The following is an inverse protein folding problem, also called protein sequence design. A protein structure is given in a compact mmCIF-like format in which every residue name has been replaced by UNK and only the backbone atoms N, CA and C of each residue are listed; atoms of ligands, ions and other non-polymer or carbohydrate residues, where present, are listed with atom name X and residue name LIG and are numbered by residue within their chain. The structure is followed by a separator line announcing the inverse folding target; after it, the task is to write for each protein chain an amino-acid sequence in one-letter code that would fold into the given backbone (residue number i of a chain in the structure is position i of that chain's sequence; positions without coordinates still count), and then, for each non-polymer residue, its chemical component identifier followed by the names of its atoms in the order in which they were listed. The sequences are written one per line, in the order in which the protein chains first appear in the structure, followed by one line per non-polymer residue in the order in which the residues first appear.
data_IF_882960085286
#
_entry.id   IF_882960085286
#
_cell.length_a   1.000
_cell.length_b   1.000
_cell.length_c   1.000
_cell.angle_alpha   90.00
_cell.angle_beta   90.00
_cell.angle_gamma   90.00
#
_symmetry.space_group_name_H-M   'P 1'
#
loop_
_entity.id
_entity.type
_entity.pdbx_description
1 polymer ?
#
# COMPACT_ATOMS: atom_id res chain seq x y z
N UNK A 1 -8.87 10.54 -16.55
CA UNK A 1 -8.48 9.97 -15.62
C UNK A 1 -7.69 11.27 -14.61
N UNK A 2 -7.71 11.79 -13.71
CA UNK A 2 -7.61 13.07 -12.99
C UNK A 2 -5.90 12.75 -12.90
N UNK A 3 -4.67 13.21 -13.36
CA UNK A 3 -3.62 12.83 -13.64
C UNK A 3 -3.34 13.38 -11.99
N UNK A 4 -2.84 12.31 -10.79
CA UNK A 4 -2.29 12.84 -9.76
C UNK A 4 -0.76 13.67 -9.42
N UNK A 5 -0.99 15.09 -9.08
CA UNK A 5 0.19 15.78 -9.15
C UNK A 5 0.61 15.91 -7.81
N UNK A 6 1.70 15.57 -7.64
CA UNK A 6 2.54 15.46 -6.17
C UNK A 6 3.50 16.24 -6.02
N UNK A 7 3.56 16.87 -4.53
CA UNK A 7 4.50 17.70 -4.16
C UNK A 7 5.40 17.21 -4.17
N UNK A 8 6.22 18.66 -3.53
CA UNK A 8 8.01 18.51 -3.81
C UNK A 8 8.70 17.26 -2.82
N UNK A 9 9.17 16.62 -3.67
CA UNK A 9 10.09 15.49 -3.01
C UNK A 9 11.33 15.90 -1.87
N UNK A 10 10.85 14.34 -0.95
CA UNK A 10 12.32 14.72 -0.18
C UNK A 10 13.37 14.01 -0.83
N UNK A 11 14.37 15.40 -0.53
CA UNK A 11 15.61 15.16 -0.80
C UNK A 11 17.17 14.63 -0.21
N UNK A 12 16.10 13.17 0.55
CA UNK A 12 17.16 12.33 1.68
C UNK A 12 16.89 11.35 0.78
N UNK A 13 17.91 10.36 0.72
CA UNK A 13 18.10 8.82 0.11
C UNK A 13 17.53 8.29 0.88
N UNK A 14 16.72 7.22 0.51
CA UNK A 14 15.81 6.09 1.63
C UNK A 14 16.81 5.37 2.08
N UNK A 15 17.80 4.95 1.76
CA UNK A 15 19.00 4.12 2.35
C UNK A 15 19.30 4.93 3.96
N UNK A 16 19.46 6.01 3.75
CA UNK A 16 20.09 6.99 4.84
C UNK A 16 18.45 7.08 6.02
N UNK A 17 17.36 6.76 5.52
CA UNK A 17 16.54 6.90 6.49
C UNK A 17 16.85 5.60 7.88
N UNK A 18 16.24 5.49 8.68
CA UNK A 18 16.15 4.70 9.96
C UNK A 18 15.03 3.76 9.95
N UNK A 19 15.35 2.57 9.66
CA UNK A 19 14.10 1.88 9.58
C UNK A 19 13.21 1.51 10.56
N UNK A 20 11.88 1.32 10.40
CA UNK A 20 10.92 0.99 11.21
C UNK A 20 10.46 0.40 11.34
N UNK A 21 9.04 0.07 11.68
CA UNK A 21 8.15 -1.34 11.69
C UNK A 21 7.51 -0.91 10.63
N UNK A 22 6.87 0.48 10.14
CA UNK A 22 6.17 0.55 9.30
C UNK A 22 6.63 0.71 8.07
N UNK A 23 7.89 1.36 7.99
CA UNK A 23 9.03 1.76 6.81
C UNK A 23 10.29 2.02 7.40
N UNK A 24 10.62 3.56 6.90
CA UNK A 24 11.55 3.91 7.27
C UNK A 24 11.28 5.65 7.99
N UNK A 25 12.31 6.45 8.89
CA UNK A 25 11.95 7.22 9.55
C UNK A 25 13.13 8.13 8.85
N UNK A 26 12.82 9.24 8.52
CA UNK A 26 13.60 10.29 7.80
C UNK A 26 14.39 11.33 8.92
N UNK A 27 15.44 11.48 9.10
CA UNK A 27 16.12 12.26 10.45
C UNK A 27 16.36 13.78 9.82
N UNK A 28 15.80 14.18 8.32
CA UNK A 28 15.80 15.67 8.16
C UNK A 28 14.09 16.16 8.46
N UNK A 29 13.02 15.37 8.09
CA UNK A 29 12.04 16.08 8.01
C UNK A 29 11.30 15.70 9.46
N UNK A 30 11.41 14.70 10.01
CA UNK A 30 11.40 13.78 11.51
C UNK A 30 10.27 13.22 11.40
N UNK A 31 9.97 12.91 9.46
CA UNK A 31 8.66 12.07 9.53
C UNK A 31 9.04 10.85 9.31
N UNK A 32 7.49 10.05 9.66
CA UNK A 32 7.58 7.92 9.33
C UNK A 32 7.13 8.13 7.30
N UNK A 33 8.07 7.71 6.99
CA UNK A 33 7.79 7.10 5.48
C UNK A 33 7.66 5.84 4.98
N UNK A 34 6.48 5.83 4.53
CA UNK A 34 6.00 4.13 3.92
C UNK A 34 6.40 3.74 2.68
N UNK A 35 6.59 2.84 2.22
CA UNK A 35 7.09 2.16 1.01
C UNK A 35 6.04 1.45 0.61
N UNK A 36 5.46 2.09 -0.51
CA UNK A 36 4.36 1.44 -1.11
C UNK A 36 4.44 1.60 -2.52
N UNK A 37 5.99 1.47 -3.20
CA UNK A 37 6.42 0.51 -3.99
C UNK A 37 5.76 -0.77 -4.61
N UNK A 38 5.84 -1.92 -3.63
CA UNK A 38 5.01 -2.68 -3.70
C UNK A 38 3.78 -3.06 -3.64
N UNK A 39 3.14 -2.16 -3.39
CA UNK A 39 1.70 -2.07 -3.02
C UNK A 39 0.74 -2.32 -4.08
N UNK A 40 -0.03 -2.62 -4.57
CA UNK A 40 -1.36 -2.59 -5.02
C UNK A 40 -2.21 -1.48 -5.32
N UNK A 41 -2.89 -0.36 -5.92
CA UNK A 41 -3.00 1.05 -5.86
C UNK A 41 -4.00 1.26 -4.25
N UNK A 42 -5.05 0.59 -4.48
CA UNK A 42 -6.02 0.21 -3.34
C UNK A 42 -5.59 -0.20 -1.74
N UNK A 43 -4.30 -0.52 -2.43
CA UNK A 43 -3.72 -1.27 -0.74
C UNK A 43 -2.69 0.26 -0.49
N UNK A 44 -2.13 0.45 -1.53
CA UNK A 44 -1.53 1.80 -1.06
C UNK A 44 -2.41 3.07 -0.75
N UNK A 45 -3.30 3.24 -0.98
CA UNK A 45 -4.27 3.87 -0.74
C UNK A 45 -4.59 4.14 0.85
N UNK A 46 -5.05 2.58 1.05
CA UNK A 46 -6.11 2.41 2.59
C UNK A 46 -4.74 2.64 3.52
N UNK A 47 -3.09 2.26 3.59
CA UNK A 47 -2.50 2.73 4.30
C UNK A 47 -2.07 4.07 4.22
N UNK A 48 -2.57 4.75 3.29
CA UNK A 48 -2.00 6.46 3.22
C UNK A 48 -3.10 6.87 3.91
N UNK A 49 -4.57 6.33 4.05
CA UNK A 49 -5.63 7.45 4.87
C UNK A 49 -5.25 6.74 6.22
N UNK A 50 -4.77 5.33 6.45
CA UNK A 50 -5.11 5.06 8.37
C UNK A 50 -3.95 5.88 8.91
N UNK A 51 -2.61 5.55 8.23
CA UNK A 51 -1.55 6.27 8.92
C UNK A 51 -1.29 7.73 8.51
N UNK A 52 -2.33 8.54 7.82
CA UNK A 52 -1.51 9.65 7.22
C UNK A 52 -2.27 11.07 8.47
N UNK A 53 -3.30 10.65 9.48
CA UNK A 53 -3.35 11.69 10.43
C UNK A 53 -3.78 13.38 10.15
N UNK A 54 -3.40 14.04 10.35
CA UNK A 54 -3.76 15.28 9.47
C UNK A 54 -2.58 16.48 8.69
N UNK A 55 -1.40 15.07 8.31
CA UNK A 55 -1.17 15.57 7.35
C UNK A 55 -0.65 14.41 6.90
N UNK A 56 -0.57 14.60 5.10
CA UNK A 56 -0.97 13.64 4.80
C UNK A 56 0.46 12.61 4.60
N UNK A 57 0.89 11.30 4.78
CA UNK A 57 1.88 10.67 5.33
C UNK A 57 3.26 11.05 4.31
N UNK A 58 4.36 10.76 5.01
CA UNK A 58 5.30 10.63 3.34
C UNK A 58 5.02 9.23 3.01
N UNK A 59 5.22 9.33 1.82
CA UNK A 59 5.53 7.87 1.38
C UNK A 59 6.76 7.62 0.28
N UNK A 60 6.93 6.19 -0.05
CA UNK A 60 7.93 6.77 -1.12
C UNK A 60 7.31 5.51 -2.34
N UNK A 61 6.79 6.06 -3.52
CA UNK A 61 5.89 5.56 -4.78
C UNK A 61 6.62 5.73 -5.96
N UNK A 62 6.71 4.31 -7.10
CA UNK A 62 6.84 4.47 -7.80
C UNK A 62 6.31 5.52 -9.07
N UNK A 63 7.03 6.16 -9.52
CA UNK A 63 6.49 6.89 -10.93
C UNK A 63 6.39 6.72 -11.95
N UNK A 64 5.66 7.27 -13.28
CA UNK A 64 6.34 7.44 -14.75
C UNK A 64 6.86 8.92 -14.82
N UNK A 65 7.32 8.95 -15.94
CA UNK A 65 8.08 9.57 -16.38
C UNK A 65 7.84 11.21 -16.38
N UNK A 66 6.25 11.69 -16.40
CA UNK A 66 5.79 12.71 -16.25
C UNK A 66 5.60 13.28 -14.47
N UNK A 67 5.94 12.18 -13.58
CA UNK A 67 5.70 12.40 -12.24
C UNK A 67 4.83 11.84 -11.81
N UNK A 68 3.76 11.09 -12.29
CA UNK A 68 2.43 10.45 -11.88
C UNK A 68 2.13 9.20 -11.09
N UNK A 69 1.87 9.12 -10.17
CA UNK A 69 2.00 7.69 -8.86
C UNK A 69 1.52 6.36 -10.13
N UNK A 70 3.05 5.18 -10.17
CA UNK A 70 2.74 4.10 -10.98
C UNK A 70 2.48 3.23 -9.54
N UNK A 71 1.35 2.00 -10.04
CA UNK A 71 1.09 1.04 -8.45
C UNK A 71 0.85 -0.11 -9.61
N UNK A 72 1.69 -1.33 -8.80
CA UNK A 72 1.51 -2.66 -9.22
C UNK A 72 -0.01 -2.98 -9.70
N UNK A 73 -0.33 -3.45 -10.72
CA UNK A 73 -1.86 -4.04 -10.89
C UNK A 73 -1.68 -5.60 -10.43
N UNK A 74 -2.60 -5.99 -9.76
CA UNK A 74 -2.89 -7.20 -9.34
C UNK A 74 -2.63 -7.85 -10.30
N UNK A 75 -1.27 -8.64 -10.51
CA UNK A 75 -1.56 -9.83 -11.55
C UNK A 75 -1.98 -10.94 -11.96
N UNK A 76 -3.34 -10.29 -13.21
CA UNK A 76 -4.18 -11.24 -13.41
C UNK A 76 -3.63 -12.77 -13.49
N UNK A 77 -3.89 -13.76 -12.19
CA UNK A 77 -3.90 -15.58 -12.61
C UNK A 77 -3.99 -15.35 -13.91
N UNK A 78 -3.39 -15.88 -14.82
CA UNK A 78 -3.61 -16.34 -16.00
C UNK A 78 -4.55 -17.83 -15.48
N UNK A 79 -5.80 -17.65 -15.39
CA UNK A 79 -6.89 -19.21 -15.21
C UNK A 79 -6.22 -19.59 -16.60
N UNK A 80 -5.34 -20.60 -16.16
CA UNK A 80 -4.91 -21.74 -17.36
C UNK A 80 -6.67 -22.58 -17.53
N UNK A 81 -7.31 -22.31 -18.26
CA UNK A 81 -8.32 -23.35 -17.71
C UNK A 81 -7.86 -24.73 -18.94
N UNK A 82 -7.68 -25.65 -17.85
CA UNK A 82 -7.58 -27.29 -18.06
C UNK A 82 -8.67 -27.55 -19.09
N UNK A 83 -9.02 -28.08 -20.04
CA UNK A 83 -9.98 -28.62 -20.45
C UNK A 83 -10.62 -29.88 -19.68
N UNK A 84 -11.47 -30.05 -19.24
CA UNK A 84 -12.20 -30.99 -18.56
C UNK A 84 -12.57 -31.91 -19.85
N UNK A 85 -11.73 -33.24 -19.99
CA UNK A 85 -11.90 -34.25 -20.80
C UNK A 85 -13.21 -35.49 -19.95
N UNK A 86 -14.20 -34.80 -20.87
CA UNK A 86 -15.43 -35.87 -20.37
C UNK A 86 -15.27 -37.18 -20.72
N UNK A 87 -14.61 -38.01 -20.00
CA UNK A 87 -14.76 -39.61 -20.31
C UNK A 87 -15.85 -39.83 -19.40
N UNK A 88 -17.02 -41.07 -20.45
CA UNK A 88 -17.92 -41.54 -20.17
C UNK A 88 -17.57 -42.81 -19.90
N UNK A 89 -17.47 -43.09 -18.87
CA UNK A 89 -17.38 -44.88 -18.74
C UNK A 89 -18.80 -45.42 -17.64
N UNK A 90 -19.56 -46.31 -18.00
CA UNK A 90 -19.54 -47.75 -17.83
C UNK A 90 -19.95 -47.93 -16.38
N UNK A 91 -21.35 -47.70 -15.77
CA UNK A 91 -21.54 -49.30 -14.66
C UNK A 91 -20.89 -50.53 -14.78
N UNK A 92 -20.62 -50.67 -13.67
CA UNK A 92 -19.86 -51.66 -13.11
C UNK A 92 -19.56 -52.08 -11.58
N UNK A 93 -20.71 -52.56 -11.22
CA UNK A 93 -20.31 -53.20 -9.81
C UNK A 93 -19.25 -54.15 -8.84
N UNK A 94 -18.90 -54.15 -8.33
CA UNK A 94 -18.38 -54.94 -7.03
C UNK A 94 -17.72 -54.28 -5.75
N UNK A 95 -17.87 -55.71 -4.92
CA UNK A 95 -17.20 -55.09 -3.54
C UNK A 95 -16.15 -55.77 -2.81
N UNK A 96 -16.02 -55.61 -1.58
CA UNK A 96 -15.06 -56.38 -0.82
C UNK A 96 -13.65 -55.31 -0.27
N UNK A 97 -13.28 -54.96 0.58
CA UNK A 97 -13.03 -55.15 2.12
C UNK A 97 -11.01 -55.04 1.48
N UNK A 98 -10.06 -54.89 2.79
CA UNK A 98 -10.13 -54.14 4.02
C UNK A 98 -9.07 -53.42 4.31
N UNK A 99 -8.92 -53.01 5.47
CA UNK A 99 -7.56 -51.97 5.68
C UNK A 99 -6.41 -52.69 5.70
N UNK A 100 -4.80 -51.56 5.43
CA UNK A 100 -3.86 -51.47 5.93
C UNK A 100 -2.85 -50.18 5.79
N UNK A 101 -2.76 -49.40 6.35
CA UNK A 101 -1.69 -49.67 7.16
C UNK A 101 -0.27 -48.47 6.55
N UNK A 102 -0.08 -46.99 7.49
CA UNK A 102 0.85 -46.53 6.87
C UNK A 102 2.41 -46.72 6.79
N UNK A 103 2.88 -46.16 5.80
CA UNK A 103 3.99 -45.91 6.10
C UNK A 103 4.92 -45.29 6.83
N UNK A 104 5.75 -45.75 7.83
CA UNK A 104 6.76 -44.88 8.62
C UNK A 104 7.67 -43.32 8.31
N UNK A 105 7.69 -42.53 8.42
CA UNK A 105 8.51 -41.33 8.33
C UNK A 105 10.05 -41.91 8.92
N UNK A 106 11.32 -41.56 8.44
CA UNK A 106 12.20 -41.78 8.60
C UNK A 106 12.56 -40.24 9.25
N UNK A 107 13.14 -40.12 10.12
CA UNK A 107 13.68 -39.07 10.99
C UNK A 107 15.08 -39.30 11.66
N UNK A 108 16.08 -38.17 11.34
CA UNK A 108 17.39 -38.36 11.36
C UNK A 108 18.70 -38.96 11.13
N UNK A 109 19.47 -39.18 11.22
CA UNK A 109 20.40 -38.47 11.68
C UNK A 109 22.12 -38.44 11.19
N UNK A 110 22.77 -37.26 11.45
CA UNK A 110 24.35 -36.77 11.14
C UNK A 110 24.67 -37.38 9.66
N UNK A 111 25.31 -36.31 9.40
CA UNK A 111 27.26 -36.29 9.23
C UNK A 111 27.74 -34.69 9.07
N UNK A 112 28.32 -34.52 10.13
CA UNK A 112 30.05 -34.15 9.96
C UNK A 112 30.08 -32.33 9.70
N UNK A 113 30.06 -31.41 10.59
CA UNK A 113 31.41 -30.47 10.72
C UNK A 113 32.37 -30.44 9.64
N UNK A 114 32.58 -29.71 9.20
CA UNK A 114 33.88 -29.60 8.22
C UNK A 114 34.38 -27.75 8.20
N UNK A 115 34.70 -27.32 9.08
CA UNK A 115 35.25 -26.35 9.10
C UNK A 115 36.91 -26.05 8.16
N UNK A 116 36.24 -25.44 6.63
CA UNK A 116 38.22 -25.25 6.29
C UNK A 116 37.80 -23.69 5.86
N UNK A 117 38.97 -22.86 5.35
CA UNK A 117 38.68 -21.49 5.46
C UNK A 117 39.05 -21.10 3.65
N UNK A 118 37.80 -20.01 3.84
CA UNK A 118 38.03 -19.76 2.10
C UNK A 118 38.79 -19.00 2.21
N UNK A 119 40.43 -19.20 0.96
CA UNK A 119 40.83 -18.53 0.73
C UNK A 119 40.35 -17.80 -0.47
N UNK A 120 40.97 -16.06 0.03
CA UNK A 120 40.87 -14.43 -0.79
C UNK A 120 40.89 -15.17 -2.06
N UNK A 121 40.39 -14.79 -3.24
CA UNK A 121 40.75 -13.88 -4.83
C UNK A 121 41.49 -12.99 -4.69
N UNK A 122 42.53 -14.09 -4.67
CA UNK A 122 43.47 -12.68 -5.28
C UNK A 122 42.95 -12.74 -6.69
N UNK A 123 43.59 -10.95 -6.93
CA UNK A 123 43.28 -10.39 -8.13
C UNK A 123 44.21 -10.95 -9.26
N UNK A 124 44.01 -11.74 -10.18
CA UNK A 124 44.61 -11.25 -11.70
C UNK A 124 43.69 -10.48 -12.44
N UNK A 125 44.04 -9.17 -12.57
CA UNK A 125 43.21 -9.05 -14.26
C UNK A 125 43.30 -9.46 -15.27
N UNK A 126 42.63 -10.07 -15.96
CA UNK A 126 42.34 -10.74 -17.65
C UNK A 126 41.18 -9.29 -18.01
N UNK A 127 41.67 -8.23 -18.31
CA UNK A 127 41.55 -7.30 -19.33
C UNK A 127 40.46 -7.89 -20.75
N UNK A 128 39.35 -8.35 -20.66
CA UNK A 128 38.44 -8.90 -21.58
C UNK A 128 38.18 -6.81 -22.06
N UNK A 129 37.29 -7.16 -23.31
CA UNK A 129 37.09 -5.67 -23.86
C UNK A 129 36.07 -5.50 -22.53
N UNK A 130 36.23 -4.04 -22.02
CA UNK A 130 35.17 -3.94 -21.57
C UNK A 130 33.87 -3.34 -22.86
N UNK A 131 32.94 -4.25 -22.47
CA UNK A 131 31.41 -3.74 -23.31
C UNK A 131 31.26 -2.39 -23.07
N UNK A 132 31.48 -1.64 -23.32
CA UNK A 132 30.70 -0.17 -23.37
C UNK A 132 29.59 -0.22 -23.24
N UNK A 133 28.77 -0.68 -21.62
CA UNK A 133 27.58 -0.63 -21.40
C UNK A 133 26.79 0.56 -21.31
N UNK A 134 27.02 1.42 -21.54
CA UNK A 134 26.78 2.72 -21.16
C UNK A 134 25.48 2.91 -21.68
N UNK A 135 24.74 1.48 -22.22
CA UNK A 135 23.07 1.64 -22.57
C UNK A 135 22.37 0.86 -21.87
N UNK A 136 22.84 -0.47 -21.06
CA UNK A 136 22.36 -0.83 -20.09
C UNK A 136 21.24 0.11 -19.08
N UNK A 137 19.90 -0.75 -19.00
CA UNK A 137 19.10 -0.14 -18.14
C UNK A 137 18.17 -1.58 -17.46
N UNK A 138 18.35 -1.71 -16.28
CA UNK A 138 18.49 -2.81 -15.91
C UNK A 138 17.06 -2.57 -14.70
N UNK A 139 16.16 -1.86 -15.12
CA UNK A 139 14.95 -1.50 -14.48
C UNK A 139 13.89 -0.86 -15.54
N UNK A 140 14.46 -0.45 -16.27
CA UNK A 140 13.71 -0.29 -17.40
C UNK A 140 12.52 1.18 -17.54
N UNK A 141 13.59 1.94 -16.73
CA UNK A 141 12.63 3.41 -16.39
C UNK A 141 13.18 4.54 -17.88
N UNK A 142 14.12 4.29 -18.08
CA UNK A 142 14.38 4.76 -19.34
C UNK A 142 16.09 6.00 -19.02
N UNK A 143 16.80 5.30 -17.78
CA UNK A 143 17.77 5.88 -17.51
C UNK A 143 18.67 4.86 -17.50
N UNK A 144 19.99 4.89 -18.30
CA UNK A 144 21.13 4.02 -17.78
C UNK A 144 21.71 3.91 -16.23
N UNK A 145 22.04 2.56 -16.22
CA UNK A 145 22.60 2.12 -15.17
C UNK A 145 23.99 3.29 -14.91
N UNK A 146 25.09 3.55 -15.69
CA UNK A 146 25.92 4.40 -14.92
C UNK A 146 25.60 5.89 -14.46
N UNK A 147 24.27 6.34 -15.27
CA UNK A 147 23.89 7.20 -14.83
C UNK A 147 22.83 7.16 -14.07
N UNK A 148 22.21 5.84 -13.85
CA UNK A 148 21.32 5.96 -12.69
C UNK A 148 21.58 5.84 -11.00
N UNK A 149 21.18 6.44 -10.20
CA UNK A 149 21.17 6.32 -8.75
C UNK A 149 20.68 5.59 -8.08
N UNK A 150 19.81 4.80 -8.76
CA UNK A 150 18.99 3.16 -8.34
C UNK A 150 19.04 2.70 -9.73
N UNK A 151 20.05 1.67 -9.74
CA UNK A 151 19.81 0.79 -11.32
C UNK A 151 18.89 -0.71 -11.71
N UNK A 152 18.08 -0.73 -10.00
CA UNK A 152 17.47 -1.57 -9.96
C UNK A 152 15.84 -1.26 -9.58
N UNK A 153 15.53 0.09 -9.32
CA UNK A 153 14.26 0.45 -9.05
C UNK A 153 13.94 1.77 -9.28
N UNK A 154 12.72 1.07 -10.78
CA UNK A 154 12.63 2.57 -11.63
C UNK A 154 11.99 3.34 -10.98
N UNK A 155 12.58 4.60 -11.43
CA UNK A 155 12.32 5.90 -10.87
C UNK A 155 12.15 7.20 -12.06
N UNK A 156 12.14 8.35 -11.77
CA UNK A 156 11.98 9.22 -12.61
C UNK A 156 13.40 10.41 -12.30
N UNK A 157 13.52 10.83 -13.84
CA UNK A 157 14.55 11.63 -14.10
C UNK A 157 15.02 13.37 -12.80
N UNK A 158 15.57 13.42 -12.21
CA UNK A 158 16.02 14.13 -11.29
C UNK A 158 18.05 14.33 -11.10
N UNK A 159 17.75 14.73 -9.76
CA UNK A 159 19.21 15.16 -9.51
C UNK A 159 20.07 14.40 -9.32
N UNK A 160 21.95 14.25 -9.70
CA UNK A 160 22.73 13.53 -9.80
C UNK A 160 22.39 12.40 -8.52
N UNK A 161 21.94 12.63 -7.57
CA UNK A 161 21.95 11.96 -6.11
C UNK A 161 20.72 10.93 -6.35
N UNK A 162 19.49 11.33 -7.24
CA UNK A 162 18.39 10.91 -6.87
C UNK A 162 17.97 10.39 -8.50
N UNK A 163 18.93 10.76 -9.75
CA UNK A 163 17.86 10.28 -10.89
C UNK A 163 18.11 8.79 -10.76
N UNK A 164 16.69 8.69 -11.45
CA UNK A 164 16.42 6.85 -11.42
C UNK A 164 16.05 6.44 -10.45
N UNK A 165 15.73 7.48 -9.37
CA UNK A 165 15.08 6.90 -7.68
C UNK A 165 13.60 6.99 -7.68
N UNK A 166 13.09 6.34 -6.91
CA UNK A 166 11.39 6.22 -6.48
C UNK A 166 11.58 7.50 -5.65
N UNK A 167 10.50 7.72 -6.26
CA UNK A 167 10.51 9.26 -5.49
C UNK A 167 9.72 9.28 -3.69
N UNK A 168 10.42 9.70 -2.47
CA UNK A 168 10.25 9.94 -1.62
C UNK A 168 9.14 11.13 -1.14
N UNK A 169 8.05 11.59 -1.55
CA UNK A 169 7.12 12.63 -0.68
C UNK A 169 6.62 13.05 0.26
N UNK A 170 7.10 14.04 0.71
CA UNK A 170 6.36 14.76 1.67
C UNK A 170 5.18 15.77 1.50
N UNK A 171 4.07 15.05 1.81
CA UNK A 171 2.78 16.13 1.42
C UNK A 171 2.57 17.07 2.50
N UNK A 172 3.15 18.06 1.48
CA UNK A 172 2.97 19.62 2.68
C UNK A 172 1.57 20.28 2.71
N UNK A 173 0.89 19.78 1.64
CA UNK A 173 -0.41 20.23 1.57
C UNK A 173 -1.38 19.42 1.05
N UNK A 174 -2.29 18.73 1.57
CA UNK A 174 -3.79 17.22 1.36
C UNK A 174 -3.58 16.78 0.05
N UNK A 175 -2.54 15.76 0.64
CA UNK A 175 -2.26 14.84 -0.31
C UNK A 175 -0.99 13.81 -0.68
N UNK A 176 -0.94 12.85 -0.01
CA UNK A 176 -0.50 11.99 -1.30
C UNK A 176 -2.26 11.74 -1.95
N UNK A 177 -1.84 11.36 -3.15
CA UNK A 177 -3.76 11.10 -3.72
C UNK A 177 -4.70 10.33 -3.30
N UNK A 178 -5.31 10.66 -2.36
CA UNK A 178 -6.50 9.53 -2.21
C UNK A 178 -6.92 9.07 -3.68
N UNK A 179 -6.68 8.32 -3.28
CA UNK A 179 -6.50 7.34 -5.24
C UNK A 179 -7.88 6.91 -5.19
N UNK A 180 -8.93 6.88 -4.11
CA UNK A 180 -10.53 6.64 -4.04
C UNK A 180 -10.61 7.33 -3.25
N UNK A 181 -11.86 8.49 -3.25
CA UNK A 181 -12.57 8.79 -2.23
C UNK A 181 -13.62 8.21 -1.84
N UNK A 182 -14.21 7.91 -0.23
CA UNK A 182 -15.23 7.54 -0.12
C UNK A 182 -16.67 8.00 -0.10
N UNK A 183 -17.21 7.85 -1.35
CA UNK A 183 -18.46 8.57 -1.90
C UNK A 183 -20.12 8.32 -1.30
N UNK A 184 -20.68 9.19 -0.81
CA UNK A 184 -22.25 8.97 -0.44
C UNK A 184 -23.31 9.12 -1.70
N UNK A 185 -24.68 8.25 -1.44
CA UNK A 185 -25.09 9.49 -2.06
C UNK A 185 -25.81 10.88 -1.93
N UNK A 186 -26.59 11.48 -2.38
CA UNK A 186 -26.51 12.84 -2.41
C UNK A 186 -27.22 13.55 -1.27
N UNK A 187 -26.80 13.79 -0.35
CA UNK A 187 -27.31 14.15 0.74
C UNK A 187 -27.82 13.27 1.92
N UNK A 188 -27.29 12.15 1.34
CA UNK A 188 -27.46 10.74 2.54
C UNK A 188 -26.32 10.07 3.03
N UNK A 189 -26.39 8.82 3.50
CA UNK A 189 -25.47 7.98 4.59
C UNK A 189 -24.88 6.66 3.74
N UNK A 190 -25.40 6.35 2.24
CA UNK A 190 -25.49 5.64 1.26
C UNK A 190 -24.25 5.60 0.68
N UNK A 191 -23.18 4.61 1.57
CA UNK A 191 -21.85 4.15 0.83
C UNK A 191 -22.01 3.96 -1.03
N UNK A 192 -21.37 4.89 -1.60
CA UNK A 192 -21.53 4.15 -3.30
C UNK A 192 -21.10 3.22 -3.69
N UNK A 193 -21.32 2.11 -4.25
CA UNK A 193 -20.68 1.10 -4.67
C UNK A 193 -19.21 1.64 -5.45
N UNK A 194 -18.69 2.14 -5.50
CA UNK A 194 -17.67 2.48 -6.19
C UNK A 194 -16.39 2.51 -4.97
N UNK A 195 -17.14 3.01 -3.97
CA UNK A 195 -16.50 3.20 -2.69
C UNK A 195 -16.02 1.45 -2.19
N UNK A 196 -16.88 0.57 -2.06
CA UNK A 196 -16.57 -0.58 -1.87
C UNK A 196 -15.04 -1.39 -1.38
N UNK A 197 -14.40 -1.27 -2.82
CA UNK A 197 -13.18 -1.74 -3.14
C UNK A 197 -12.46 -1.34 -2.13
N UNK A 198 -12.06 0.11 -1.83
CA UNK A 198 -11.74 1.13 -0.81
C UNK A 198 -11.75 0.26 0.76
N UNK A 199 -12.66 0.94 1.02
CA UNK A 199 -13.14 0.05 2.06
C UNK A 199 -12.82 -1.38 2.62
N UNK A 200 -12.92 -2.22 1.33
CA UNK A 200 -12.60 -3.90 1.90
C UNK A 200 -11.20 -3.80 2.12
N UNK A 201 -10.53 -2.88 1.22
CA UNK A 201 -8.41 -3.04 1.53
C UNK A 201 -8.83 -1.98 2.83
N UNK A 202 -9.00 -0.85 3.22
CA UNK A 202 -8.86 -0.75 4.43
C UNK A 202 -9.17 -1.96 5.71
N UNK A 203 -10.84 -2.46 5.31
CA UNK A 203 -10.60 -3.34 6.45
C UNK A 203 -9.26 -4.67 6.93
N UNK A 204 -9.25 -5.10 5.58
CA UNK A 204 -7.96 -6.05 5.43
C UNK A 204 -6.96 -5.54 5.88
N UNK A 205 -6.40 -3.83 6.22
CA UNK A 205 -5.22 -3.39 6.84
C UNK A 205 -5.32 -3.49 7.76
N UNK A 206 -6.48 -2.76 8.05
CA UNK A 206 -6.79 -2.57 9.68
C UNK A 206 -6.46 -4.58 10.48
N UNK A 207 -7.30 -4.90 10.02
CA UNK A 207 -6.81 -6.69 9.95
C UNK A 207 -5.63 -7.41 10.20
N UNK A 208 -4.83 -6.72 9.43
CA UNK A 208 -2.78 -7.37 9.05
C UNK A 208 -2.44 -6.19 10.77
N UNK A 209 -3.23 -4.80 10.72
CA UNK A 209 -2.37 -4.48 11.80
C UNK A 209 -3.25 -4.19 13.25
N UNK A 210 -2.93 -5.30 14.32
CA UNK A 210 -3.06 -5.72 15.24
C UNK A 210 -2.60 -4.57 16.22
N UNK A 211 -1.71 -4.18 15.72
CA UNK A 211 -1.06 -2.94 16.73
C UNK A 211 -2.09 -1.55 16.82
N UNK A 212 -3.01 -1.20 15.67
CA UNK A 212 -3.91 -0.57 15.69
C UNK A 212 -4.72 -0.87 16.59
N UNK A 213 -4.79 -0.24 17.83
CA UNK A 213 -5.95 -0.63 18.81
C UNK A 213 -7.17 0.12 18.54
N UNK A 214 -7.14 1.68 18.51
CA UNK A 214 -8.21 2.30 18.28
C UNK A 214 -8.33 3.45 17.26
N UNK A 215 -9.22 3.38 16.26
CA UNK A 215 -9.24 3.90 15.35
C UNK A 215 -10.64 5.31 15.42
N UNK A 216 -10.40 6.17 15.12
CA UNK A 216 -11.54 6.81 14.46
C UNK A 216 -11.73 7.12 13.30
N UNK A 217 -13.28 7.20 12.68
CA UNK A 217 -13.52 6.99 11.38
C UNK A 217 -14.58 8.61 11.44
N UNK A 218 -13.86 9.59 11.10
CA UNK A 218 -14.19 10.83 11.04
C UNK A 218 -14.89 11.62 9.88
N UNK A 219 -15.93 11.84 9.30
CA UNK A 219 -16.80 12.28 8.27
C UNK A 219 -17.00 13.94 8.67
N UNK A 220 -16.80 14.41 7.04
CA UNK A 220 -17.28 15.95 7.03
C UNK A 220 -17.87 15.84 6.34
N UNK A 221 -19.13 17.26 6.37
CA UNK A 221 -19.36 17.70 5.62
C UNK A 221 -19.02 19.07 4.72
N UNK A 222 -19.35 19.69 3.26
CA UNK A 222 -19.42 20.67 3.12
C UNK A 222 -20.56 22.08 3.96
N UNK A 223 -20.29 22.91 3.90
CA UNK A 223 -20.97 24.41 4.26
C UNK A 223 -22.22 24.58 3.77
N UNK A 224 -22.62 23.54 2.89
CA UNK A 224 -23.84 24.15 2.16
C UNK A 224 -24.92 22.99 2.46
N UNK A 225 -24.30 21.27 2.58
CA UNK A 225 -25.46 20.17 3.56
C UNK A 225 -26.15 20.40 4.78
N UNK A 226 -27.35 19.97 4.95
CA UNK A 226 -28.05 20.53 5.67
C UNK A 226 -28.10 19.39 6.69
N UNK A 227 -27.93 20.04 8.48
CA UNK A 227 -28.04 18.98 9.66
C UNK A 227 -26.56 18.53 9.27
N UNK A 228 -25.24 19.31 9.25
CA UNK A 228 -23.48 18.93 9.04
C UNK A 228 -23.45 18.01 10.04
N UNK A 229 -23.69 18.25 11.10
CA UNK A 229 -23.05 17.49 12.12
C UNK A 229 -24.08 15.79 12.09
N UNK A 230 -25.47 15.95 11.99
CA UNK A 230 -25.63 14.62 12.17
C UNK A 230 -25.62 14.08 10.92
N UNK A 231 -25.72 14.44 9.31
CA UNK A 231 -25.33 13.73 8.66
C UNK A 231 -23.72 13.26 8.38
N UNK A 232 -22.82 13.94 8.79
CA UNK A 232 -21.26 13.39 9.16
C UNK A 232 -21.13 12.19 9.82
N UNK A 233 -22.02 12.67 11.30
CA UNK A 233 -21.82 11.03 12.20
C UNK A 233 -22.61 10.12 11.83
N UNK A 234 -23.87 10.62 10.59
CA UNK A 234 -24.61 9.03 10.09
C UNK A 234 -23.60 8.36 8.58
N UNK A 235 -22.74 9.09 8.19
CA UNK A 235 -21.78 8.95 6.97
C UNK A 235 -20.57 7.97 7.86
N UNK A 236 -20.42 8.93 9.00
CA UNK A 236 -19.09 7.71 10.02
C UNK A 236 -19.56 6.40 10.47
N UNK A 237 -20.86 6.63 10.99
CA UNK A 237 -21.52 5.27 11.56
C UNK A 237 -21.47 3.96 10.12
N UNK A 238 -22.07 4.68 8.67
CA UNK A 238 -22.28 3.93 8.00
C UNK A 238 -20.68 3.39 6.93
N UNK A 239 -20.13 3.96 7.39
CA UNK A 239 -18.13 3.42 7.08
C UNK A 239 -17.96 2.25 8.06
N UNK A 240 -18.37 2.80 9.24
CA UNK A 240 -17.83 2.29 10.61
C UNK A 240 -18.77 0.93 10.55
N UNK A 241 -20.09 0.42 10.44
CA UNK A 241 -21.02 -0.79 10.02
C UNK A 241 -20.70 -1.64 9.02
N UNK A 242 -20.03 -0.88 8.00
CA UNK A 242 -19.28 -1.62 6.58
C UNK A 242 -18.26 -2.37 7.17
N UNK A 243 -17.13 -1.74 7.68
CA UNK A 243 -15.36 -2.54 8.23
C UNK A 243 -15.98 -3.63 9.12
N UNK A 244 -16.95 -3.09 10.10
CA UNK A 244 -17.64 -4.32 10.85
C UNK A 244 -18.09 -5.91 10.25
N UNK A 245 -18.67 -4.97 9.07
CA UNK A 245 -19.14 -6.43 8.12
C UNK A 245 -17.85 -7.33 7.46
N UNK A 246 -16.76 -6.15 7.17
CA UNK A 246 -15.41 -7.17 6.65
C UNK A 246 -15.08 -7.53 7.62
N UNK A 247 -15.08 -7.97 9.21
CA UNK A 247 -14.17 -8.59 9.61
C UNK A 247 -13.67 -7.24 10.87
N UNK A 248 -13.61 -6.22 10.33
CA UNK A 248 -12.92 -5.43 11.81
C UNK A 248 -13.77 -5.37 12.71
N UNK A 249 -13.37 -5.73 14.03
CA UNK A 249 -13.62 -5.65 15.66
C UNK A 249 -14.01 -3.87 15.75
N UNK A 250 -15.53 -4.04 16.16
CA UNK A 250 -16.72 -2.72 16.54
C UNK A 250 -15.61 -1.88 18.13
N UNK A 251 -14.94 -2.70 18.82
CA UNK A 251 -14.19 -2.56 20.18
C UNK A 251 -12.96 -0.90 19.31
N UNK A 252 -12.34 -1.93 18.43
CA UNK A 252 -11.23 -1.05 17.27
C UNK A 252 -11.70 0.85 16.84
N UNK A 253 -13.16 0.56 16.47
CA UNK A 253 -13.96 1.62 15.94
C UNK A 253 -14.37 2.83 16.55
N UNK A 254 -14.25 4.07 16.30
CA UNK A 254 -15.05 5.00 16.78
C UNK A 254 -15.55 6.23 15.33
N UNK A 255 -17.04 6.00 15.22
CA UNK A 255 -17.48 7.19 15.06
C UNK A 255 -17.63 8.24 15.12
N UNK A 256 -16.59 9.42 14.28
CA UNK A 256 -17.11 10.89 14.74
C UNK A 256 -17.76 12.07 13.43
N UNK A 257 -19.02 12.74 14.29
CA UNK A 257 -19.07 13.38 13.31
C UNK A 257 -18.62 15.15 13.32
N UNK A 258 -17.72 15.37 12.09
CA UNK A 258 -17.42 16.88 12.69
C UNK A 258 -17.68 17.76 11.68
N UNK A 259 -19.22 17.58 10.86
CA UNK A 259 -19.78 18.45 10.54
C UNK A 259 -18.68 19.21 9.57
N UNK A 260 -19.20 20.69 8.81
CA UNK A 260 -18.63 21.61 8.55
C UNK A 260 -17.66 22.63 9.25
N UNK A 261 -17.44 22.42 10.16
CA UNK A 261 -16.45 23.09 11.52
C UNK A 261 -15.03 22.88 10.84
N UNK A 262 -14.55 22.03 10.14
CA UNK A 262 -13.02 22.16 10.01
C UNK A 262 -12.88 21.31 8.37
N UNK A 263 -12.71 22.32 7.25
CA UNK A 263 -12.78 22.95 6.09
C UNK A 263 -11.00 22.62 5.89
N UNK A 264 -10.76 21.75 4.90
CA UNK A 264 -9.68 21.79 3.83
C UNK A 264 -9.92 22.91 3.34
N UNK A 265 -10.33 23.59 2.80
CA UNK A 265 -10.53 24.41 1.51
C UNK A 265 -11.84 25.44 2.04
N UNK A 266 -11.29 26.65 2.45
CA UNK A 266 -12.10 27.35 3.36
C UNK A 266 -13.03 28.42 2.08
N UNK A 267 -12.71 28.10 0.77
CA UNK A 267 -13.55 28.56 -0.40
C UNK A 267 -14.66 28.22 -0.73
N UNK A 268 -16.08 29.42 -1.05
CA UNK A 268 -17.16 28.57 -1.13
C UNK A 268 -17.80 28.34 -2.61
N UNK A 269 -16.45 27.48 -3.07
CA UNK A 269 -16.36 27.01 -4.72
C UNK A 269 -16.49 25.52 -4.43
N UNK A 270 -17.53 24.86 -6.22
CA UNK A 270 -17.78 23.59 -5.63
C UNK A 270 -16.77 22.67 -5.43
N UNK A 271 -15.42 23.15 -5.95
CA UNK A 271 -13.85 22.43 -6.13
C UNK A 271 -13.67 22.34 -4.36
N UNK A 272 -14.36 23.14 -4.11
CA UNK A 272 -13.54 23.38 -2.08
C UNK A 272 -14.73 22.49 -1.39
N UNK A 273 -16.08 22.52 -1.76
CA UNK A 273 -16.78 21.65 -1.05
C UNK A 273 -16.66 20.31 -1.58
N UNK A 274 -16.48 19.65 -2.55
CA UNK A 274 -16.32 18.74 -3.03
C UNK A 274 -14.70 18.32 -2.15
N UNK A 275 -14.03 18.87 -2.00
CA UNK A 275 -12.86 18.12 -0.98
C UNK A 275 -13.15 18.56 0.09
N UNK A 276 -14.11 19.05 1.05
CA UNK A 276 -14.59 19.17 1.97
C UNK A 276 -15.02 18.03 2.41
N UNK A 277 -16.22 17.69 1.75
CA UNK A 277 -16.83 16.15 1.96
C UNK A 277 -16.20 15.01 1.65
N UNK A 278 -15.27 14.71 2.63
CA UNK A 278 -14.63 13.77 3.04
C UNK A 278 -14.77 12.89 4.18
N UNK A 279 -14.42 11.79 4.30
CA UNK A 279 -14.04 10.47 5.07
C UNK A 279 -12.26 10.58 5.51
N UNK A 280 -11.69 10.68 6.97
CA UNK A 280 -10.64 10.27 7.68
C UNK A 280 -10.83 9.57 8.02
N UNK A 281 -9.50 8.15 8.67
CA UNK A 281 -8.99 7.77 9.59
C UNK A 281 -8.02 7.77 10.31
N UNK A 282 -8.71 8.58 11.97
CA UNK A 282 -7.64 9.14 12.56
C UNK A 282 -7.14 7.47 13.77
N UNK A 283 -5.73 7.55 14.16
CA UNK A 283 -5.35 6.46 14.76
C UNK A 283 -5.23 6.67 16.19
N UNK A 284 -6.26 6.57 17.26
CA UNK A 284 -6.32 7.30 18.39
C UNK A 284 -5.21 6.43 19.87
N UNK A 285 -5.41 5.17 19.50
CA UNK A 285 -4.62 4.51 19.84
C UNK A 285 -3.74 3.33 19.50
N UNK A 286 -2.35 3.42 19.76
CA UNK A 286 -1.54 2.71 18.96
C UNK A 286 -0.89 1.32 19.68
N UNK A 287 -0.57 0.16 20.30
CA UNK A 287 0.08 -0.96 20.25
C UNK A 287 1.02 -0.62 19.93
N UNK A 288 2.64 -1.77 20.98
CA UNK A 288 3.36 -1.76 20.34
C UNK A 288 3.91 -2.66 19.21
N UNK A 289 4.36 -2.28 17.92
CA UNK A 289 4.47 -3.35 16.78
C UNK A 289 4.73 -4.82 17.10
N UNK A 290 3.97 -5.82 16.69
CA UNK A 290 4.60 -6.98 17.03
C UNK A 290 5.66 -7.40 16.12
N UNK A 291 6.65 -7.41 16.56
CA UNK A 291 7.70 -7.95 16.22
C UNK A 291 7.35 -9.51 15.52
N UNK A 292 7.72 -9.69 14.55
CA UNK A 292 7.49 -11.34 14.14
C UNK A 292 8.85 -11.64 13.64
#
# INVERSE_FOLDING_TARGET
MSAIRVPTACTVPWERMRPTARGRHCPTCDKEVLDLRRLGEKRAHALALLFGGDHAPCVRIRTDQDGNAVFREPSKKRTRHLPVLVATLGVGCSSASEPAESPPVPSATEVASISEPVPAPTTTASAGPASDDSTRDSDGDGIADPIDACPLEAGAVGPPKSNGCPKVIVSSTSGIPVIQKIEFASGSADINKASQPVLDEIAKVISEHPELKRIAVEAHTDATEPNPKTLSLARARAVMRYLVKKGVSSERLVAKGLGANDPLDSRKTPEAFEKNRRVQFRVLEQGEPTSF
#
